data_IF_385526745121
#
_entry.id   IF_385526745121
#
_cell.length_a   1.000
_cell.length_b   1.000
_cell.length_c   1.000
_cell.angle_alpha   90.00
_cell.angle_beta   90.00
_cell.angle_gamma   90.00
#
_symmetry.space_group_name_H-M   'P 1'
#
loop_
_entity.id
_entity.type
_entity.pdbx_description
1 polymer ?
#
# COMPACT_ATOMS: atom_id res chain seq x y z
N UNK A 1 29.40 62.88 -67.00
CA UNK A 1 28.85 64.05 -65.92
C UNK A 1 27.44 63.87 -67.27
N UNK A 2 26.63 63.24 -66.20
CA UNK A 2 24.87 63.78 -66.35
C UNK A 2 24.24 64.04 -67.47
N UNK A 3 22.88 63.48 -67.20
CA UNK A 3 21.54 63.64 -68.37
C UNK A 3 21.13 62.82 -69.60
N UNK A 4 20.17 62.63 -69.75
CA UNK A 4 19.13 62.83 -69.31
C UNK A 4 17.54 61.84 -69.53
N UNK A 5 16.68 62.13 -68.83
CA UNK A 5 14.97 61.60 -68.32
C UNK A 5 14.00 61.29 -69.55
N UNK A 6 13.42 59.80 -69.78
CA UNK A 6 12.00 59.70 -69.62
C UNK A 6 11.27 59.61 -71.18
N UNK A 7 10.21 58.75 -71.63
CA UNK A 7 9.05 58.06 -70.68
C UNK A 7 8.52 56.96 -71.51
N UNK A 8 7.80 56.21 -70.38
CA UNK A 8 6.34 55.41 -70.93
C UNK A 8 5.80 54.54 -71.93
N UNK A 9 5.13 53.60 -71.64
CA UNK A 9 3.46 53.87 -70.73
C UNK A 9 3.01 52.62 -70.34
N UNK A 10 2.36 52.67 -69.14
CA UNK A 10 0.33 52.30 -69.19
C UNK A 10 0.61 50.44 -68.75
N UNK A 11 -0.32 50.53 -67.75
CA UNK A 11 -1.13 48.46 -67.73
C UNK A 11 -2.11 48.30 -68.51
N UNK A 12 -2.64 47.41 -69.36
CA UNK A 12 -4.05 46.87 -69.42
C UNK A 12 -5.21 46.94 -68.57
N UNK A 13 -5.79 47.44 -68.26
CA UNK A 13 -7.17 46.91 -67.80
C UNK A 13 -8.09 45.61 -68.27
N UNK A 14 -8.32 44.48 -67.10
CA UNK A 14 -8.93 43.45 -67.70
C UNK A 14 -10.38 43.54 -67.31
N UNK A 15 -11.55 43.29 -67.89
CA UNK A 15 -12.94 44.02 -67.75
C UNK A 15 -13.80 42.48 -67.27
N UNK A 16 -13.47 41.80 -66.69
CA UNK A 16 -14.60 40.77 -65.83
C UNK A 16 -14.71 40.80 -64.34
N UNK A 17 -15.76 41.52 -63.84
CA UNK A 17 -16.42 41.53 -62.44
C UNK A 17 -17.65 40.65 -61.97
N UNK A 18 -17.34 39.71 -61.19
CA UNK A 18 -18.79 39.20 -60.42
C UNK A 18 -18.61 38.93 -59.24
N UNK A 19 -19.76 39.44 -59.07
CA UNK A 19 -20.40 39.73 -57.42
C UNK A 19 -20.71 38.63 -56.52
N UNK A 20 -20.46 38.39 -55.24
CA UNK A 20 -21.03 37.42 -54.40
C UNK A 20 -21.45 37.96 -53.13
N UNK A 21 -22.64 37.37 -52.58
CA UNK A 21 -23.26 38.13 -51.51
C UNK A 21 -22.56 37.21 -50.09
N UNK A 22 -22.84 38.06 -49.09
CA UNK A 22 -22.28 37.67 -47.59
C UNK A 22 -23.54 37.07 -47.10
N UNK A 23 -23.57 36.56 -46.00
CA UNK A 23 -23.75 35.89 -45.14
C UNK A 23 -24.28 36.74 -43.78
N UNK A 24 -25.68 36.78 -42.81
CA UNK A 24 -25.94 36.98 -42.01
C UNK A 24 -25.73 36.26 -40.57
N UNK A 25 -25.58 37.24 -39.70
CA UNK A 25 -24.77 36.27 -38.04
C UNK A 25 -26.04 35.77 -37.39
N UNK A 26 -25.67 35.10 -36.97
CA UNK A 26 -26.66 33.51 -35.69
C UNK A 26 -26.43 34.10 -34.51
N UNK A 27 -27.50 34.29 -33.53
CA UNK A 27 -27.78 34.46 -32.13
C UNK A 27 -27.04 33.23 -31.29
N UNK A 28 -26.53 33.50 -30.37
CA UNK A 28 -26.15 32.16 -29.15
C UNK A 28 -26.95 32.42 -27.86
N UNK A 29 -27.14 31.26 -27.56
CA UNK A 29 -27.77 31.55 -25.66
C UNK A 29 -26.93 30.97 -24.57
N UNK A 30 -27.27 31.42 -23.29
CA UNK A 30 -26.86 31.72 -22.17
C UNK A 30 -26.07 30.52 -21.58
N UNK A 31 -25.25 30.18 -20.27
CA UNK A 31 -24.37 29.30 -19.61
C UNK A 31 -24.97 28.65 -18.54
N UNK A 32 -25.85 29.00 -18.07
CA UNK A 32 -26.98 28.62 -16.68
C UNK A 32 -26.61 26.94 -16.52
N UNK A 33 -27.47 26.53 -17.68
CA UNK A 33 -27.60 24.92 -17.82
C UNK A 33 -26.07 24.35 -17.28
N UNK A 34 -24.65 24.60 -17.63
CA UNK A 34 -23.64 24.53 -17.41
C UNK A 34 -23.41 24.20 -16.20
N UNK A 35 -23.87 25.33 -15.01
CA UNK A 35 -23.53 25.33 -13.62
C UNK A 35 -24.44 24.46 -12.98
N UNK A 36 -25.85 24.48 -13.37
CA UNK A 36 -26.49 23.44 -12.25
C UNK A 36 -25.81 21.63 -12.36
N UNK A 37 -25.91 21.94 -13.88
CA UNK A 37 -25.21 20.25 -14.07
C UNK A 37 -23.78 19.85 -13.35
N UNK A 38 -22.55 21.09 -13.27
CA UNK A 38 -21.54 20.82 -12.95
C UNK A 38 -21.71 20.85 -11.38
N UNK A 39 -22.57 21.29 -10.80
CA UNK A 39 -22.89 21.55 -9.25
C UNK A 39 -23.24 19.95 -9.11
N UNK A 40 -24.53 19.70 -9.82
CA UNK A 40 -25.11 18.07 -9.66
C UNK A 40 -23.87 17.05 -10.11
N UNK A 41 -22.90 17.02 -10.70
CA UNK A 41 -22.08 16.45 -10.97
C UNK A 41 -21.37 15.97 -9.85
N UNK A 42 -20.46 17.85 -9.12
CA UNK A 42 -19.95 17.73 -8.20
C UNK A 42 -20.30 16.62 -6.72
N UNK A 43 -21.65 17.44 -6.45
CA UNK A 43 -22.46 17.23 -5.62
C UNK A 43 -22.50 15.62 -5.62
N UNK A 44 -22.61 14.76 -6.76
CA UNK A 44 -22.91 13.42 -7.12
C UNK A 44 -21.02 12.53 -6.65
N UNK A 45 -20.44 13.53 -7.34
CA UNK A 45 -19.45 12.81 -6.99
C UNK A 45 -18.77 12.98 -5.81
N UNK A 46 -19.22 13.97 -4.64
CA UNK A 46 -18.66 14.24 -3.82
C UNK A 46 -19.40 12.77 -2.02
N UNK A 47 -20.99 12.82 -2.77
CA UNK A 47 -21.55 11.90 -1.87
C UNK A 47 -21.06 10.45 -2.22
N UNK A 48 -20.46 10.20 -3.93
CA UNK A 48 -19.90 8.76 -3.95
C UNK A 48 -19.06 8.79 -3.19
N UNK A 49 -18.19 9.75 -3.17
CA UNK A 49 -16.39 9.72 -2.36
C UNK A 49 -16.68 9.23 -0.97
N UNK A 50 -17.52 10.36 -0.73
CA UNK A 50 -18.03 10.11 0.92
C UNK A 50 -18.78 8.61 1.75
N UNK A 51 -19.84 8.15 0.59
CA UNK A 51 -19.93 6.73 0.43
C UNK A 51 -18.64 5.70 0.72
N UNK A 52 -18.03 6.09 -0.50
CA UNK A 52 -17.40 5.42 -0.44
C UNK A 52 -16.24 4.88 0.66
N UNK A 53 -15.61 6.03 0.87
CA UNK A 53 -14.84 6.06 2.45
C UNK A 53 -15.36 5.23 3.56
N UNK A 54 -16.54 5.46 3.87
CA UNK A 54 -17.35 5.69 4.73
C UNK A 54 -17.78 3.94 4.53
N UNK A 55 -17.88 2.86 3.25
CA UNK A 55 -18.14 1.83 3.40
C UNK A 55 -16.69 1.28 3.61
N UNK A 56 -15.61 1.87 2.99
CA UNK A 56 -13.92 1.22 3.65
C UNK A 56 -13.71 1.43 4.43
N UNK A 57 -13.68 2.77 5.25
CA UNK A 57 -13.76 2.41 7.06
C UNK A 57 -14.51 1.64 7.58
N UNK A 58 -15.79 1.11 7.29
CA UNK A 58 -16.61 0.32 7.87
C UNK A 58 -15.96 -0.57 7.47
N UNK A 59 -15.85 -1.30 6.17
CA UNK A 59 -14.95 -2.68 6.05
C UNK A 59 -13.79 -2.84 6.83
N UNK A 60 -12.82 -1.31 6.72
CA UNK A 60 -11.38 -1.72 7.93
C UNK A 60 -11.65 -2.01 8.88
N UNK A 61 -12.80 -1.30 9.92
CA UNK A 61 -13.35 -1.34 10.94
C UNK A 61 -13.92 -2.86 11.41
N UNK A 62 -14.55 -3.33 10.48
CA UNK A 62 -14.92 -4.96 10.37
C UNK A 62 -14.13 -5.94 10.43
N UNK A 63 -13.37 -5.85 9.49
CA UNK A 63 -12.04 -6.66 8.93
C UNK A 63 -10.64 -6.90 10.24
N UNK A 64 -10.63 -5.14 10.87
CA UNK A 64 -10.04 -5.22 11.97
C UNK A 64 -10.23 -5.95 13.71
N UNK A 65 -12.08 -6.17 13.31
CA UNK A 65 -12.59 -6.96 14.44
C UNK A 65 -12.71 -8.21 14.38
N UNK A 66 -12.55 -8.69 12.90
CA UNK A 66 -12.24 -10.12 13.09
C UNK A 66 -10.84 -10.04 12.86
N UNK A 67 -9.75 -9.59 13.16
CA UNK A 67 -8.75 -9.03 13.48
C UNK A 67 -8.04 -10.10 14.80
N UNK A 68 -9.29 -9.51 15.76
CA UNK A 68 -9.32 -9.46 17.08
C UNK A 68 -9.98 -10.66 17.77
N UNK A 69 -8.47 -11.52 18.16
CA UNK A 69 -9.43 -12.92 18.92
C UNK A 69 -9.77 -12.52 20.28
N UNK A 70 -11.12 -13.00 20.81
CA UNK A 70 -11.25 -12.96 21.73
C UNK A 70 -10.73 -13.71 22.79
N UNK A 71 -11.10 -13.96 24.09
CA UNK A 71 -10.37 -14.68 25.28
C UNK A 71 -11.50 -15.69 24.94
N UNK A 72 -12.51 -15.72 24.73
CA UNK A 72 -13.39 -16.94 24.39
C UNK A 72 -13.39 -17.86 23.29
N UNK A 73 -12.96 -16.91 22.17
CA UNK A 73 -12.76 -17.64 20.90
C UNK A 73 -11.10 -18.33 21.02
N UNK A 74 -10.05 -17.85 22.09
CA UNK A 74 -9.15 -18.70 22.20
C UNK A 74 -9.29 -20.14 23.26
N UNK A 75 -10.41 -20.02 23.82
CA UNK A 75 -10.80 -21.15 24.59
C UNK A 75 -11.28 -22.11 23.53
N UNK A 76 -11.94 -22.00 22.83
CA UNK A 76 -12.94 -22.81 21.91
C UNK A 76 -11.64 -23.45 20.90
N UNK A 77 -10.83 -22.88 20.83
CA UNK A 77 -9.73 -23.24 19.92
C UNK A 77 -8.47 -24.03 20.97
N UNK A 78 -8.31 -23.80 22.13
CA UNK A 78 -7.88 -25.21 23.06
C UNK A 78 -9.04 -26.10 23.42
N UNK A 79 -10.01 -25.85 23.63
CA UNK A 79 -10.57 -26.95 23.64
C UNK A 79 -10.90 -27.85 22.74
N UNK A 80 -11.00 -27.37 21.53
CA UNK A 80 -11.47 -27.97 20.01
C UNK A 80 -9.55 -28.95 19.58
N UNK A 81 -9.16 -28.44 20.02
CA UNK A 81 -7.02 -28.95 20.09
C UNK A 81 -6.85 -29.94 21.05
N UNK A 82 -7.44 -29.92 22.26
CA UNK A 82 -7.48 -30.58 23.44
C UNK A 82 -8.22 -32.03 23.10
N UNK A 83 -9.45 -31.61 22.81
CA UNK A 83 -10.34 -33.04 22.03
C UNK A 83 -9.69 -33.77 20.58
N UNK A 84 -9.75 -32.92 19.91
CA UNK A 84 -9.42 -33.63 18.65
C UNK A 84 -8.12 -33.32 17.63
N UNK A 85 -7.05 -32.72 18.35
CA UNK A 85 -5.91 -32.17 18.65
C UNK A 85 -5.70 -31.23 17.13
N UNK A 86 -4.15 -30.84 17.24
CA UNK A 86 -3.92 -29.44 16.10
C UNK A 86 -4.30 -30.29 14.51
N UNK A 87 -5.53 -31.06 14.12
CA UNK A 87 -5.78 -30.84 12.95
C UNK A 87 -6.89 -30.91 12.40
N UNK A 88 -7.35 -31.21 10.83
CA UNK A 88 -9.22 -30.79 10.42
C UNK A 88 -9.70 -29.88 11.28
N UNK A 89 -8.80 -28.69 10.82
CA UNK A 89 -9.52 -27.52 11.10
C UNK A 89 -10.91 -26.98 10.74
N UNK A 90 -10.75 -27.27 9.42
CA UNK A 90 -12.40 -27.37 8.57
C UNK A 90 -13.56 -28.09 9.49
N UNK A 91 -13.42 -29.00 9.96
CA UNK A 91 -14.28 -29.63 10.70
C UNK A 91 -14.58 -29.06 12.00
N UNK A 92 -13.93 -27.74 12.39
CA UNK A 92 -13.94 -27.05 13.99
C UNK A 92 -15.45 -26.97 14.09
N UNK A 93 -15.98 -26.65 13.13
CA UNK A 93 -17.63 -25.91 13.22
C UNK A 93 -18.60 -26.79 13.31
N UNK A 94 -18.05 -28.02 12.47
CA UNK A 94 -18.77 -29.22 13.15
C UNK A 94 -18.44 -30.25 14.35
N UNK A 95 -17.57 -29.88 14.81
CA UNK A 95 -16.99 -30.57 15.99
C UNK A 95 -17.56 -29.74 17.20
N UNK A 96 -17.57 -28.77 17.29
CA UNK A 96 -17.93 -27.65 18.60
C UNK A 96 -19.15 -27.13 18.50
N UNK A 97 -20.12 -27.34 19.80
CA UNK A 97 -21.40 -26.82 19.91
C UNK A 97 -21.81 -25.52 20.01
N UNK A 98 -20.32 -24.31 19.72
CA UNK A 98 -20.62 -23.57 19.41
C UNK A 98 -20.01 -22.77 18.12
N UNK A 99 -20.56 -22.32 17.92
CA UNK A 99 -20.20 -21.54 16.39
C UNK A 99 -18.97 -20.50 16.27
N UNK A 100 -17.91 -20.69 15.62
CA UNK A 100 -16.34 -19.48 15.55
C UNK A 100 -16.92 -19.38 14.21
N UNK A 101 -17.09 -17.97 14.40
CA UNK A 101 -17.43 -17.16 13.07
C UNK A 101 -15.96 -17.09 12.46
N UNK A 102 -15.38 -17.97 12.08
CA UNK A 102 -13.68 -17.45 11.55
C UNK A 102 -13.40 -18.56 10.88
N UNK A 103 -12.93 -18.66 10.00
CA UNK A 103 -11.79 -19.27 8.95
C UNK A 103 -11.24 -20.39 9.57
N UNK A 104 -11.01 -21.63 8.84
CA UNK A 104 -10.54 -22.49 9.47
C UNK A 104 -8.82 -22.25 9.32
N UNK A 105 -8.53 -21.53 8.48
CA UNK A 105 -6.89 -21.14 8.15
C UNK A 105 -6.88 -20.46 9.33
N UNK A 106 -7.68 -19.58 9.44
CA UNK A 106 -7.25 -18.39 10.54
C UNK A 106 -7.14 -18.93 12.04
N UNK A 107 -7.74 -19.67 12.41
CA UNK A 107 -8.04 -20.94 13.76
C UNK A 107 -6.86 -21.43 13.89
N UNK A 108 -6.06 -21.87 12.25
CA UNK A 108 -4.62 -22.79 12.21
C UNK A 108 -3.58 -22.04 12.64
N UNK A 109 -3.54 -20.47 12.20
CA UNK A 109 -2.64 -19.35 12.62
C UNK A 109 -2.33 -18.66 13.59
N UNK A 110 -3.71 -18.72 14.30
CA UNK A 110 -4.10 -18.70 15.72
C UNK A 110 -3.20 -19.44 16.91
N UNK A 111 -3.76 -20.76 16.69
CA UNK A 111 -3.16 -21.80 17.11
C UNK A 111 -1.39 -21.98 17.22
N UNK A 112 -1.27 -22.02 15.89
CA UNK A 112 0.99 -22.03 16.07
C UNK A 112 1.52 -20.79 16.26
N UNK A 113 0.86 -19.66 16.44
CA UNK A 113 1.42 -18.36 16.20
C UNK A 113 1.26 -17.62 18.04
N UNK A 114 0.15 -18.10 18.45
CA UNK A 114 -0.28 -17.64 19.83
C UNK A 114 -0.56 -18.30 20.75
N UNK A 115 -1.64 -19.72 20.58
CA UNK A 115 -1.96 -20.35 21.52
C UNK A 115 -1.28 -21.74 21.64
N UNK A 116 -0.11 -22.56 20.74
CA UNK A 116 0.28 -23.64 21.25
C UNK A 116 1.32 -23.22 22.52
N UNK A 117 1.52 -24.39 23.13
CA UNK A 117 2.54 -24.68 24.22
C UNK A 117 3.78 -23.95 23.67
N UNK A 118 4.53 -23.74 24.57
CA UNK A 118 5.75 -23.18 24.35
C UNK A 118 5.64 -21.83 23.66
N UNK A 119 5.13 -21.09 23.26
CA UNK A 119 5.29 -20.05 22.67
C UNK A 119 5.72 -18.76 23.92
N UNK A 120 6.81 -17.90 23.72
CA UNK A 120 6.62 -17.10 24.69
C UNK A 120 5.90 -15.72 24.54
N UNK A 121 5.58 -15.22 25.36
CA UNK A 121 5.12 -13.95 25.60
C UNK A 121 5.95 -12.97 25.76
N UNK A 122 5.88 -12.10 25.10
CA UNK A 122 6.62 -10.55 25.43
C UNK A 122 7.79 -10.46 24.29
N UNK A 123 8.36 -9.29 24.83
CA UNK A 123 9.73 -8.83 23.77
C UNK A 123 10.73 -9.94 23.97
N UNK A 124 11.40 -10.09 23.16
CA UNK A 124 12.85 -10.69 22.58
C UNK A 124 13.87 -10.09 23.79
N UNK A 125 14.27 -11.01 24.49
CA UNK A 125 15.24 -10.51 25.51
C UNK A 125 16.69 -10.14 24.78
N UNK A 126 17.54 -9.32 25.41
CA UNK A 126 19.03 -8.61 24.78
C UNK A 126 19.92 -10.04 24.02
N UNK A 127 19.83 -11.08 24.86
CA UNK A 127 20.46 -12.79 23.88
C UNK A 127 19.70 -13.07 23.25
N UNK A 128 18.19 -12.87 23.13
CA UNK A 128 17.42 -13.34 21.57
C UNK A 128 17.63 -12.84 20.53
N UNK A 129 18.11 -11.14 20.81
CA UNK A 129 18.37 -10.08 19.83
C UNK A 129 19.10 -10.23 19.18
N UNK A 130 20.35 -10.66 19.71
CA UNK A 130 21.57 -10.63 19.22
C UNK A 130 21.57 -11.82 18.37
N UNK A 131 21.36 -12.93 19.17
CA UNK A 131 21.42 -14.23 18.19
C UNK A 131 20.56 -14.37 16.51
N UNK A 132 19.22 -13.18 17.16
CA UNK A 132 18.52 -13.26 16.17
C UNK A 132 19.31 -12.32 14.95
N UNK A 133 19.77 -11.53 15.05
CA UNK A 133 20.90 -10.36 14.42
C UNK A 133 21.88 -11.67 13.53
N UNK A 134 22.54 -12.39 14.46
CA UNK A 134 23.87 -13.01 13.88
C UNK A 134 23.10 -14.31 12.80
N UNK A 135 21.91 -14.86 13.14
CA UNK A 135 20.95 -15.85 12.37
C UNK A 135 20.73 -15.18 11.10
N UNK A 136 20.05 -13.79 11.37
CA UNK A 136 19.82 -13.30 9.80
C UNK A 136 20.83 -12.84 9.03
N UNK A 137 22.08 -12.58 9.35
CA UNK A 137 23.17 -12.27 8.79
C UNK A 137 23.58 -13.64 7.83
N UNK A 138 23.41 -14.84 9.00
CA UNK A 138 23.84 -16.23 8.39
C UNK A 138 22.44 -16.82 7.37
N UNK A 139 21.45 -16.50 7.63
CA UNK A 139 20.49 -17.44 6.96
C UNK A 139 19.45 -16.25 6.10
N UNK A 140 19.69 -14.97 6.22
CA UNK A 140 18.73 -13.86 5.54
C UNK A 140 17.78 -13.99 6.11
N UNK A 141 16.41 -13.54 5.58
CA UNK A 141 14.94 -13.70 6.16
C UNK A 141 14.47 -14.91 6.15
N UNK A 142 15.29 -16.14 6.21
CA UNK A 142 14.81 -17.29 6.54
C UNK A 142 13.86 -17.56 7.63
N UNK A 143 12.87 -16.89 8.12
CA UNK A 143 12.57 -17.00 9.61
C UNK A 143 12.12 -18.21 9.96
N UNK A 144 11.48 -19.49 9.48
CA UNK A 144 11.54 -20.72 9.51
C UNK A 144 12.94 -21.42 10.03
N UNK A 145 13.89 -21.07 9.60
CA UNK A 145 14.98 -22.01 9.79
C UNK A 145 15.76 -21.08 11.10
N UNK A 146 15.84 -19.86 11.12
CA UNK A 146 16.26 -19.14 12.64
C UNK A 146 15.30 -19.33 13.58
N UNK A 147 13.60 -19.41 13.89
CA UNK A 147 13.44 -20.60 14.97
C UNK A 147 13.65 -22.05 15.33
N UNK A 148 14.05 -22.56 14.40
CA UNK A 148 14.76 -23.52 14.85
C UNK A 148 16.00 -23.33 15.75
N UNK A 149 16.56 -22.33 15.53
CA UNK A 149 17.49 -22.10 16.70
C UNK A 149 17.34 -21.09 18.13
N UNK A 150 16.27 -20.45 17.68
CA UNK A 150 15.74 -19.45 18.84
C UNK A 150 14.41 -20.19 19.35
N UNK A 151 14.63 -20.63 20.24
CA UNK A 151 13.42 -21.68 20.94
C UNK A 151 12.23 -20.74 21.72
N UNK A 152 10.82 -20.89 21.65
CA UNK A 152 9.40 -20.45 21.63
C UNK A 152 9.58 -19.09 21.16
N UNK A 153 10.04 -19.06 20.16
CA UNK A 153 9.30 -17.91 18.97
C UNK A 153 8.80 -18.47 17.91
N UNK A 154 8.35 -17.83 17.34
CA UNK A 154 7.75 -17.81 15.89
C UNK A 154 8.46 -17.10 14.97
N UNK A 155 8.30 -17.59 13.65
CA UNK A 155 9.03 -16.92 12.74
C UNK A 155 7.71 -15.73 12.30
N UNK A 156 6.60 -15.90 12.46
CA UNK A 156 6.10 -14.23 12.28
C UNK A 156 6.27 -13.36 13.45
N UNK A 157 7.02 -13.62 14.82
CA UNK A 157 7.32 -12.82 15.24
C UNK A 157 8.67 -12.62 15.66
N UNK A 158 9.58 -13.23 14.79
CA UNK A 158 11.02 -13.00 14.92
C UNK A 158 11.06 -12.11 13.57
N UNK A 159 10.50 -12.64 11.96
CA UNK A 159 10.50 -11.08 11.05
C UNK A 159 9.70 -9.83 11.42
N UNK A 160 8.86 -9.83 12.06
CA UNK A 160 8.14 -8.30 12.58
C UNK A 160 8.87 -7.53 13.43
N UNK A 161 9.78 -8.46 14.72
CA UNK A 161 10.59 -7.68 15.81
C UNK A 161 12.25 -6.80 14.71
N UNK A 162 12.39 -7.97 13.46
CA UNK A 162 13.57 -7.64 12.70
C UNK A 162 12.73 -5.98 11.79
N UNK A 163 11.64 -6.28 11.35
CA UNK A 163 11.03 -4.87 10.65
C UNK A 163 11.07 -3.63 11.51
N UNK A 164 10.75 -3.98 12.85
CA UNK A 164 10.87 -2.75 13.43
C UNK A 164 12.21 -2.38 13.62
N UNK A 165 13.13 -3.43 14.41
CA UNK A 165 14.59 -3.23 14.14
C UNK A 165 15.18 -2.61 13.40
N UNK A 166 15.07 -2.98 12.09
CA UNK A 166 15.77 -1.91 10.69
C UNK A 166 15.18 -0.59 10.86
N UNK A 167 13.62 -0.93 11.21
CA UNK A 167 13.40 0.93 10.61
C UNK A 167 13.75 1.93 11.61
N UNK A 168 14.12 1.14 12.98
CA UNK A 168 14.89 2.05 14.07
C UNK A 168 16.19 2.20 13.61
N UNK A 169 17.07 1.40 12.87
CA UNK A 169 18.81 2.09 12.84
C UNK A 169 18.41 2.57 11.75
N UNK A 170 17.59 2.39 10.40
CA UNK A 170 17.45 3.53 9.61
C UNK A 170 17.02 4.99 9.93
N UNK A 171 16.25 5.38 10.97
CA UNK A 171 15.93 6.64 11.81
C UNK A 171 17.13 7.14 12.70
N UNK A 172 17.99 5.89 13.20
CA UNK A 172 19.28 6.51 14.01
C UNK A 172 20.10 7.57 12.85
N UNK A 173 20.27 6.51 11.88
CA UNK A 173 21.04 6.84 10.91
C UNK A 173 20.34 8.75 10.15
N UNK A 174 19.76 8.48 9.68
CA UNK A 174 18.98 10.23 9.51
C UNK A 174 18.90 10.98 10.32
N UNK A 175 18.95 10.76 12.00
CA UNK A 175 19.09 11.53 13.00
C UNK A 175 20.83 11.75 12.93
N UNK A 176 21.52 10.66 12.98
CA UNK A 176 23.23 11.39 13.12
C UNK A 176 23.46 11.94 11.79
N UNK A 177 23.32 11.82 10.45
CA UNK A 177 23.65 12.31 9.35
C UNK A 177 23.14 14.21 9.49
N UNK A 178 21.95 14.40 10.19
CA UNK A 178 21.18 15.73 9.92
C UNK A 178 22.21 16.32 11.34
N UNK A 179 22.89 15.28 12.62
CA UNK A 179 23.45 16.34 13.18
C UNK A 179 25.15 16.58 12.69
N UNK A 180 25.75 15.95 12.17
CA UNK A 180 27.05 16.00 11.34
C UNK A 180 27.38 16.87 10.08
N UNK A 181 25.62 17.54 10.11
CA UNK A 181 25.96 18.29 8.67
C UNK A 181 26.18 19.63 8.51
N UNK A 182 26.40 20.30 9.98
CA UNK A 182 26.33 21.66 10.16
C UNK A 182 28.02 22.26 9.63
N UNK A 183 28.68 21.45 8.96
CA UNK A 183 30.05 22.14 8.13
C UNK A 183 30.13 21.19 6.79
N UNK A 184 30.26 22.12 6.18
CA UNK A 184 30.72 21.75 4.45
C UNK A 184 29.92 20.94 3.72
N UNK A 185 28.98 21.40 2.50
CA UNK A 185 28.73 20.26 1.41
C UNK A 185 29.52 19.47 0.65
N UNK A 186 29.48 18.14 0.17
CA UNK A 186 29.65 17.82 -0.16
C UNK A 186 28.32 16.18 -1.17
N UNK A 187 27.67 16.19 -2.22
CA UNK A 187 26.68 15.60 -2.52
C UNK A 187 26.94 13.40 -2.28
N UNK A 188 26.06 13.22 -1.41
CA UNK A 188 25.47 11.76 -1.36
C UNK A 188 25.97 10.81 -2.37
N UNK A 189 26.88 10.02 -1.69
CA UNK A 189 26.35 8.70 -2.75
C UNK A 189 25.41 7.89 -2.92
N UNK A 190 25.00 7.34 -3.61
CA UNK A 190 23.69 6.59 -4.60
C UNK A 190 23.62 5.74 -3.66
N UNK A 191 22.92 5.05 -2.76
CA UNK A 191 22.61 3.94 -2.42
C UNK A 191 22.59 2.71 -3.55
N UNK A 192 23.02 1.30 -3.21
CA UNK A 192 23.17 0.40 -4.38
C UNK A 192 21.76 -0.29 -4.44
N UNK A 193 21.27 -0.18 -5.65
CA UNK A 193 20.14 -0.54 -5.81
C UNK A 193 19.96 -2.82 -5.76
N UNK A 194 19.10 -2.41 -4.12
CA UNK A 194 18.59 -4.16 -4.08
C UNK A 194 17.59 -4.20 -4.24
N UNK A 195 17.70 -5.07 -5.40
CA UNK A 195 16.54 -5.55 -6.61
C UNK A 195 15.30 -5.79 -5.62
N UNK A 196 14.63 -5.32 -6.73
CA UNK A 196 12.88 -5.80 -5.89
C UNK A 196 12.79 -7.17 -5.95
N UNK A 197 12.89 -8.43 -4.68
CA UNK A 197 12.93 -9.30 -5.05
C UNK A 197 11.09 -10.18 -3.82
N UNK A 198 10.47 -9.11 -4.50
CA UNK A 198 9.01 -9.93 -3.93
C UNK A 198 8.61 -10.85 -4.89
N UNK A 199 8.56 -12.08 -4.25
CA UNK A 199 7.63 -13.22 -4.43
C UNK A 199 8.40 -14.66 -3.97
N UNK A 200 7.45 -15.47 -3.43
CA UNK A 200 7.46 -16.67 -3.05
C UNK A 200 8.13 -17.58 -1.34
N UNK A 201 6.61 -17.59 -0.68
CA UNK A 201 6.81 -18.89 0.14
C UNK A 201 5.43 -19.06 0.48
N UNK A 202 4.64 -19.69 -0.47
CA UNK A 202 3.32 -20.32 -0.09
C UNK A 202 3.51 -21.55 -1.18
N UNK A 203 4.35 -22.63 -0.63
CA UNK A 203 3.86 -24.38 -0.95
C UNK A 203 5.23 -25.38 0.07
N UNK A 204 4.65 -26.22 0.63
CA UNK A 204 5.88 -26.63 1.79
C UNK A 204 5.11 -27.22 3.21
#
# INVERSE_FOLDING_TARGET
MYCHYHPHPAPISNPYSHHIPSPSPINSPTPTLSLSLSLSLSLSLSLSLSLSLYLHRSYDSEMKERQHWQPEEDGLLRDYVNQYGPREWNLMSQHMSKTLDRDPKSCLERWKNYLKLGIKKGSLTPQEQALVISLQAKYNNIWKKITAEVPGHTAKRLGKWWEVFKEKQIKQQIQNSKKTGSSTSNPLPRPPSVAVGWYNYHHG
#
